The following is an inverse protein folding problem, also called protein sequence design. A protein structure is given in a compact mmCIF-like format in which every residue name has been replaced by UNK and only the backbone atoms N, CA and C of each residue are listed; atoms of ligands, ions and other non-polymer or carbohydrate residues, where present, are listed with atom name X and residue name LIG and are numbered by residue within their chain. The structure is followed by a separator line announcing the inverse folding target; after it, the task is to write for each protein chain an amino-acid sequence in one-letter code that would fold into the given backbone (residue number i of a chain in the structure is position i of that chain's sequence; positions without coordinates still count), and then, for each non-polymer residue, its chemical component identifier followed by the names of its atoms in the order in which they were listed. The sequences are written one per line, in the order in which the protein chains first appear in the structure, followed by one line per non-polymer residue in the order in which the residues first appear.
data_IF_309320650677
#
_entry.id   IF_309320650677
#
_cell.length_a   1.000
_cell.length_b   1.000
_cell.length_c   1.000
_cell.angle_alpha   90.00
_cell.angle_beta   90.00
_cell.angle_gamma   90.00
#
_symmetry.space_group_name_H-M   'P 1'
#
loop_
_entity.id
_entity.type
_entity.pdbx_description
1 polymer ?
#
# COMPACT_ATOMS: atom_id res chain seq x y z
N UNK A 1 -5.22 -1.10 17.56
CA UNK A 1 -4.24 -2.15 16.67
C UNK A 1 -3.71 -0.89 16.00
N UNK A 2 -2.26 -0.95 15.87
CA UNK A 2 -1.38 -0.57 14.77
C UNK A 2 -1.51 -1.18 13.54
N UNK A 3 -2.83 -1.50 12.73
CA UNK A 3 -2.25 -2.20 11.85
C UNK A 3 -2.04 -1.23 10.34
N UNK A 4 -2.81 -0.27 10.72
CA UNK A 4 -2.90 1.28 9.90
C UNK A 4 -1.51 1.40 9.92
N UNK A 5 -0.92 2.08 11.11
CA UNK A 5 0.87 2.24 11.22
C UNK A 5 1.32 1.45 10.53
N UNK A 6 1.71 0.04 10.73
CA UNK A 6 2.46 -0.86 10.16
C UNK A 6 2.00 -0.72 8.27
N UNK A 7 0.80 -0.64 8.05
CA UNK A 7 0.35 -0.95 6.73
C UNK A 7 1.18 0.66 6.23
N UNK A 8 1.01 1.60 6.82
CA UNK A 8 1.31 3.08 6.00
C UNK A 8 3.37 2.66 6.21
N UNK A 9 3.68 2.39 6.87
CA UNK A 9 5.31 1.79 7.09
C UNK A 9 5.61 1.47 5.87
N UNK A 10 4.83 0.14 5.54
CA UNK A 10 5.35 -0.47 4.39
C UNK A 10 4.87 -0.04 3.17
N UNK A 11 3.90 1.06 2.87
CA UNK A 11 4.00 1.87 1.18
C UNK A 11 4.57 2.47 1.47
N UNK A 12 5.56 3.05 2.49
CA UNK A 12 6.45 4.06 2.70
C UNK A 12 7.47 3.69 2.09
N UNK A 13 7.88 2.53 2.75
CA UNK A 13 8.77 1.27 2.25
C UNK A 13 8.91 1.10 1.05
N UNK A 14 7.64 1.20 -0.18
CA UNK A 14 7.72 0.67 -1.07
C UNK A 14 7.55 2.13 -2.32
N UNK A 15 7.75 3.28 -1.27
CA UNK A 15 7.31 3.91 -2.64
C UNK A 15 6.26 4.82 -2.82
N UNK A 16 5.23 4.40 -1.36
CA UNK A 16 4.00 4.80 -1.73
C UNK A 16 3.88 5.09 -0.67
N UNK A 17 2.71 6.57 -0.74
CA UNK A 17 1.74 7.23 0.37
C UNK A 17 0.76 6.79 0.79
N UNK A 18 -0.30 6.29 1.69
CA UNK A 18 -1.01 5.83 2.05
C UNK A 18 -1.72 7.39 2.82
N UNK A 19 -3.35 7.36 2.24
CA UNK A 19 -4.16 8.47 2.68
C UNK A 19 -5.22 7.92 2.95
N UNK A 20 -6.09 8.47 4.46
CA UNK A 20 -6.67 8.12 4.86
C UNK A 20 -8.28 9.04 4.03
N UNK A 21 -8.96 8.46 4.00
CA UNK A 21 -10.56 9.29 2.75
C UNK A 21 -11.71 9.60 3.81
N UNK A 22 -11.59 8.48 4.95
CA UNK A 22 -13.12 8.37 5.32
C UNK A 22 -12.90 7.50 6.36
N UNK A 23 -13.88 7.09 7.24
CA UNK A 23 -13.41 6.29 7.89
C UNK A 23 -13.39 5.05 7.99
N UNK A 24 -13.13 4.66 6.57
CA UNK A 24 -12.76 3.07 6.60
C UNK A 24 -12.28 2.65 5.09
N UNK A 25 -12.09 4.06 4.15
CA UNK A 25 -11.76 4.55 2.82
C UNK A 25 -10.24 5.19 2.98
N UNK A 26 -9.33 3.96 2.16
CA UNK A 26 -7.82 4.47 1.72
C UNK A 26 -7.37 4.83 0.30
N UNK A 27 -6.73 5.50 0.14
CA UNK A 27 -6.01 5.70 -1.23
C UNK A 27 -4.85 5.10 -0.97
N UNK A 28 -3.85 5.08 -2.16
CA UNK A 28 -2.37 4.95 -2.22
C UNK A 28 -2.08 5.21 -3.27
N UNK A 29 -1.34 6.52 -3.25
CA UNK A 29 -0.20 7.28 -4.12
C UNK A 29 1.00 6.38 -4.55
N UNK A 30 1.36 6.75 -5.89
CA UNK A 30 2.47 6.64 -6.32
C UNK A 30 3.94 7.87 -5.74
N UNK A 31 4.47 7.51 -4.79
CA UNK A 31 4.96 9.12 -3.85
C UNK A 31 5.69 9.84 -5.46
N UNK A 32 6.31 9.11 -5.82
CA UNK A 32 7.08 9.65 -6.80
C UNK A 32 6.53 9.82 -7.97
N UNK A 33 5.25 9.58 -8.82
CA UNK A 33 4.80 10.17 -9.91
C UNK A 33 3.65 11.10 -9.26
N UNK A 34 3.24 10.98 -8.05
CA UNK A 34 2.09 11.53 -7.39
C UNK A 34 1.01 11.64 -8.29
N UNK A 35 0.77 9.85 -8.38
CA UNK A 35 -0.68 9.32 -9.07
C UNK A 35 -1.05 8.66 -8.25
N UNK A 36 -2.54 7.95 -7.97
CA UNK A 36 -3.34 6.81 -7.65
C UNK A 36 -2.68 6.08 -7.88
N UNK A 37 -2.53 5.12 -7.15
CA UNK A 37 -2.55 3.64 -8.03
C UNK A 37 -3.36 3.22 -8.61
N UNK A 38 -3.74 2.41 -9.38
CA UNK A 38 -5.05 2.21 -10.32
C UNK A 38 -5.49 1.50 -9.41
N UNK A 39 -7.28 1.90 -9.01
CA UNK A 39 -7.97 0.42 -8.17
C UNK A 39 -7.91 0.74 -6.91
N UNK A 40 -6.49 1.33 -6.58
CA UNK A 40 -6.72 2.01 -4.92
C UNK A 40 -7.19 3.22 -4.19
N UNK A 41 -8.35 3.41 -4.73
CA UNK A 41 -8.69 4.73 -4.83
C UNK A 41 -10.39 4.52 -3.91
N UNK A 42 -10.20 5.11 -2.50
CA UNK A 42 -11.69 4.12 -1.67
C UNK A 42 -11.99 3.47 -1.41
N UNK A 43 -11.10 2.63 -0.84
CA UNK A 43 -10.69 1.10 -0.68
C UNK A 43 -10.32 1.21 0.46
N UNK A 44 -10.83 -0.39 1.19
CA UNK A 44 -10.73 -0.73 2.95
C UNK A 44 -9.20 -0.55 2.72
N UNK A 45 -8.58 -0.28 4.06
CA UNK A 45 -7.37 -0.93 4.14
C UNK A 45 -6.68 -1.90 4.23
N UNK A 46 -7.94 -2.95 4.44
CA UNK A 46 -7.05 -4.67 4.08
C UNK A 46 -6.61 -4.69 2.10
N UNK A 47 -7.80 -3.83 1.44
CA UNK A 47 -7.11 -3.82 0.29
C UNK A 47 -5.99 -3.68 -0.04
N UNK A 48 -5.66 -2.26 0.36
CA UNK A 48 -4.30 -1.60 0.38
C UNK A 48 -3.40 -2.47 0.36
N UNK A 49 -3.63 -3.43 1.74
CA UNK A 49 -2.74 -4.27 2.66
C UNK A 49 -2.46 -5.42 1.87
N UNK A 50 -3.07 -5.75 0.96
CA UNK A 50 -2.61 -7.26 0.41
C UNK A 50 -1.97 -6.49 -1.06
N UNK A 51 -1.96 -5.09 -1.78
CA UNK A 51 -1.41 -4.74 -2.43
C UNK A 51 0.23 -5.05 -2.30
N UNK A 52 0.05 -4.13 -1.24
CA UNK A 52 1.74 -4.18 -0.52
C UNK A 52 2.50 -5.10 0.05
N UNK A 53 1.45 -6.38 0.07
CA UNK A 53 2.09 -7.40 0.84
C UNK A 53 2.61 -8.28 -0.37
N UNK A 54 1.30 -8.58 -1.60
CA UNK A 54 1.93 -9.35 -2.67
C UNK A 54 3.22 -8.63 -3.52
N UNK A 55 2.93 -7.58 -3.52
CA UNK A 55 4.08 -6.53 -4.10
C UNK A 55 5.63 -6.87 -3.44
N UNK A 56 5.61 -6.95 -2.25
CA UNK A 56 6.63 -6.92 -1.68
C UNK A 56 7.33 -8.76 -2.05
N UNK A 57 6.38 -9.84 -1.46
CA UNK A 57 6.01 -11.08 -1.81
C UNK A 57 7.36 -11.10 -3.74
N UNK A 58 6.69 -9.84 -4.37
CA UNK A 58 7.05 -9.86 -6.47
C UNK A 58 8.46 -9.90 -5.71
N UNK A 59 8.70 -8.51 -5.23
CA UNK A 59 9.91 -7.79 -5.36
C UNK A 59 10.97 -8.81 -4.60
N UNK A 60 10.55 -9.48 -3.63
CA UNK A 60 11.73 -10.52 -3.63
C UNK A 60 11.90 -12.01 -4.13
N UNK A 61 12.97 -12.05 -4.72
CA UNK A 61 12.78 -12.72 -5.60
C UNK A 61 13.17 -14.06 -4.97
N UNK A 62 12.58 -15.21 -5.61
CA UNK A 62 12.44 -16.36 -4.44
C UNK A 62 13.77 -16.32 -5.23
N UNK A 63 13.57 -16.69 -6.10
CA UNK A 63 14.81 -16.90 -7.26
C UNK A 63 15.50 -17.63 -6.17
N UNK A 64 15.44 -16.85 -5.97
CA UNK A 64 16.36 -16.86 -5.23
C UNK A 64 16.53 -18.27 -5.62
N UNK A 65 16.04 -18.43 -5.67
CA UNK A 65 15.87 -20.05 -5.32
C UNK A 65 15.80 -20.18 -5.71
#
# INVERSE_FOLDING_TARGET
MQREYSIRQLAKHQGYRLEKQGDSSYRLIHQRLNVIVYRLDGVPLETVASFLVQRESRTNPPGTL
#
